data_IF_909625304772
#
_entry.id   IF_909625304772
#
_cell.length_a   1.000
_cell.length_b   1.000
_cell.length_c   1.000
_cell.angle_alpha   90.00
_cell.angle_beta   90.00
_cell.angle_gamma   90.00
#
_symmetry.space_group_name_H-M   'P 1'
#
loop_
_entity.id
_entity.type
_entity.pdbx_description
1 polymer ?
#
# COMPACT_ATOMS: atom_id res chain seq x y z
N UNK A 1 -21.27 -42.48 -5.64
CA UNK A 1 -22.24 -42.84 -5.04
C UNK A 1 -22.97 -43.77 -4.09
N UNK A 2 -22.85 -43.47 -2.99
CA UNK A 2 -24.00 -44.29 -1.84
C UNK A 2 -24.07 -43.72 -0.41
N UNK A 3 -25.51 -43.15 -0.57
CA UNK A 3 -25.77 -42.30 0.34
C UNK A 3 -26.35 -43.05 1.61
N UNK A 4 -26.03 -43.25 2.66
CA UNK A 4 -26.84 -44.17 3.51
C UNK A 4 -26.56 -43.23 4.92
N UNK A 5 -27.94 -42.32 5.92
CA UNK A 5 -27.75 -42.04 7.11
C UNK A 5 -26.94 -41.27 7.49
N UNK A 6 -27.28 -40.65 7.58
CA UNK A 6 -26.92 -38.45 8.24
C UNK A 6 -26.65 -38.89 10.15
N UNK A 7 -25.01 -39.10 9.58
CA UNK A 7 -24.70 -38.42 11.00
C UNK A 7 -22.28 -38.39 10.60
N UNK A 8 -22.02 -37.49 10.42
CA UNK A 8 -20.77 -36.95 10.29
C UNK A 8 -20.14 -38.11 11.26
N UNK A 9 -19.27 -38.57 11.66
CA UNK A 9 -17.92 -38.88 11.93
C UNK A 9 -16.83 -38.57 12.22
N UNK A 10 -15.97 -37.99 13.20
CA UNK A 10 -14.70 -37.31 13.28
C UNK A 10 -14.10 -38.60 13.09
N UNK A 11 -12.59 -39.05 12.61
CA UNK A 11 -11.84 -39.73 13.23
C UNK A 11 -10.86 -39.39 13.73
N UNK A 12 -10.22 -39.46 14.59
CA UNK A 12 -9.36 -38.59 15.35
C UNK A 12 -7.99 -39.98 14.75
N UNK A 13 -6.92 -39.82 14.34
CA UNK A 13 -5.66 -40.50 14.31
C UNK A 13 -4.66 -39.86 14.93
N UNK A 14 -4.41 -40.27 16.14
CA UNK A 14 -3.13 -39.92 17.15
C UNK A 14 -2.38 -41.27 16.61
N UNK A 15 -1.09 -39.89 16.58
CA UNK A 15 0.23 -40.56 16.26
C UNK A 15 1.11 -40.52 17.10
N UNK A 16 1.54 -41.45 18.09
CA UNK A 16 2.34 -41.07 19.39
C UNK A 16 3.98 -41.46 18.46
N UNK A 17 4.53 -40.44 18.83
CA UNK A 17 6.25 -40.28 18.32
C UNK A 17 7.28 -40.09 19.70
N UNK A 18 8.07 -41.53 20.31
CA UNK A 18 8.57 -41.60 21.06
C UNK A 18 10.04 -40.96 20.71
N UNK A 19 10.39 -39.78 21.80
CA UNK A 19 11.29 -39.41 22.04
C UNK A 19 12.36 -39.93 22.46
N UNK A 20 13.58 -40.65 22.11
CA UNK A 20 14.32 -41.16 22.65
C UNK A 20 15.64 -39.92 22.89
N UNK A 21 16.15 -39.94 24.32
CA UNK A 21 17.14 -39.26 25.11
C UNK A 21 17.93 -39.82 25.23
N UNK A 22 19.24 -39.44 24.94
CA UNK A 22 20.60 -39.90 24.62
C UNK A 22 21.68 -38.63 25.07
N UNK A 23 21.78 -38.92 25.89
CA UNK A 23 22.75 -38.61 27.52
C UNK A 23 24.16 -38.80 26.43
N UNK A 24 25.18 -37.92 26.35
CA UNK A 24 26.29 -38.00 26.34
C UNK A 24 27.11 -36.99 27.59
N UNK A 25 27.84 -37.62 28.35
CA UNK A 25 28.99 -37.23 29.30
C UNK A 25 30.21 -37.15 28.31
N UNK A 26 31.13 -36.15 28.67
CA UNK A 26 32.23 -36.14 28.24
C UNK A 26 33.31 -35.04 29.36
N UNK A 27 33.77 -35.23 29.80
CA UNK A 27 35.26 -35.10 30.47
C UNK A 27 36.16 -34.00 29.94
N UNK A 28 35.95 -33.54 31.55
CA UNK A 28 37.53 -32.10 31.52
C UNK A 28 38.67 -32.50 31.36
N UNK A 29 39.06 -31.83 30.40
CA UNK A 29 40.78 -31.48 30.03
C UNK A 29 41.10 -30.34 30.60
N UNK A 30 41.74 -29.92 31.58
CA UNK A 30 42.80 -28.96 32.09
C UNK A 30 44.18 -28.34 31.07
N UNK A 31 44.38 -27.25 30.44
CA UNK A 31 45.28 -26.67 30.19
C UNK A 31 45.60 -25.61 29.67
N UNK A 32 46.35 -24.75 31.21
CA UNK A 32 46.92 -23.74 30.67
C UNK A 32 46.73 -22.65 29.99
N UNK A 33 47.16 -21.39 30.52
CA UNK A 33 47.12 -19.61 30.29
C UNK A 33 48.55 -19.52 29.60
N UNK A 34 48.34 -19.02 27.93
CA UNK A 34 49.50 -18.15 27.90
C UNK A 34 48.76 -16.55 27.58
N UNK A 35 48.82 -16.23 28.08
CA UNK A 35 48.30 -14.08 27.80
C UNK A 35 49.41 -13.43 26.60
N UNK A 36 48.20 -13.61 25.83
CA UNK A 36 48.98 -12.89 24.58
C UNK A 36 47.69 -11.51 24.63
N UNK A 37 48.08 -10.17 24.93
CA UNK A 37 47.65 -9.13 25.04
C UNK A 37 48.38 -8.34 23.38
N UNK A 38 46.69 -8.63 22.50
CA UNK A 38 46.40 -7.54 21.22
C UNK A 38 45.61 -6.73 21.60
N UNK A 39 45.69 -5.79 21.99
CA UNK A 39 44.98 -4.39 21.61
C UNK A 39 44.11 -4.35 20.53
N UNK A 40 43.33 -4.67 20.01
CA UNK A 40 42.47 -4.77 19.10
C UNK A 40 41.03 -3.88 19.54
N UNK A 41 41.10 -2.30 19.03
CA UNK A 41 40.71 -1.52 18.70
C UNK A 41 39.59 -2.12 17.50
N UNK A 42 38.16 -2.82 17.54
CA UNK A 42 37.51 -2.90 17.07
C UNK A 42 36.28 -3.65 17.42
N UNK A 43 35.84 -3.22 18.18
CA UNK A 43 34.59 -3.25 18.94
C UNK A 43 33.38 -2.49 19.01
N UNK A 44 33.57 -1.41 18.34
CA UNK A 44 32.36 -0.02 18.48
C UNK A 44 31.99 0.29 16.71
N UNK A 45 31.81 -0.20 15.86
CA UNK A 45 31.41 -0.32 14.76
C UNK A 45 30.05 -0.96 14.39
N UNK A 46 29.96 -2.06 14.83
CA UNK A 46 28.83 -2.78 14.54
C UNK A 46 27.24 -2.41 14.96
N UNK A 47 27.30 -2.17 16.83
CA UNK A 47 25.85 -1.64 17.05
C UNK A 47 25.49 -0.28 16.94
N UNK A 48 26.35 0.59 16.15
CA UNK A 48 25.76 1.85 15.95
C UNK A 48 25.31 1.83 14.34
N UNK A 49 26.04 1.11 13.57
CA UNK A 49 25.32 0.50 12.40
C UNK A 49 23.82 -0.26 12.22
N UNK A 50 23.97 -1.02 12.64
CA UNK A 50 22.67 -1.50 13.04
C UNK A 50 21.19 -0.49 13.68
N UNK A 51 21.77 0.92 13.97
CA UNK A 51 20.87 1.67 14.31
C UNK A 51 20.12 2.73 13.73
N UNK A 52 21.08 2.50 12.54
CA UNK A 52 20.76 3.36 11.29
C UNK A 52 19.95 2.43 10.06
N UNK A 53 20.13 1.94 10.16
CA UNK A 53 19.39 1.20 8.94
C UNK A 53 18.27 0.65 9.11
N UNK A 54 17.25 -0.26 8.32
CA UNK A 54 15.77 -0.98 8.85
C UNK A 54 16.15 -1.88 7.57
N UNK A 55 15.32 -2.53 7.34
CA UNK A 55 14.60 -3.79 6.46
C UNK A 55 13.08 -3.95 6.07
N UNK A 56 12.92 -3.95 5.12
CA UNK A 56 11.88 -4.12 4.21
C UNK A 56 11.34 -5.42 4.89
N UNK A 57 10.04 -6.45 4.85
CA UNK A 57 8.80 -5.30 4.83
C UNK A 57 8.23 -4.56 6.18
N UNK A 58 8.06 -3.68 6.34
CA UNK A 58 7.92 -3.07 7.48
C UNK A 58 6.72 -3.52 8.44
N UNK A 59 6.03 -4.08 7.96
CA UNK A 59 4.64 -4.67 8.67
C UNK A 59 4.83 -6.55 7.68
N UNK A 60 4.50 -7.49 8.06
CA UNK A 60 4.23 -8.96 7.74
C UNK A 60 3.24 -9.63 6.50
N UNK A 61 2.26 -8.34 7.02
CA UNK A 61 1.15 -8.10 6.15
C UNK A 61 0.76 -6.84 5.89
N UNK A 62 -0.02 -6.18 5.13
CA UNK A 62 -0.68 -4.93 4.71
C UNK A 62 -0.45 -4.38 3.82
N UNK A 63 -1.82 -4.66 2.49
CA UNK A 63 -2.10 -4.48 0.95
C UNK A 63 -2.26 -2.42 1.58
N UNK A 64 -2.38 -2.36 0.23
CA UNK A 64 -2.96 -0.71 0.16
C UNK A 64 -2.31 0.20 1.18
N UNK A 65 -1.08 0.23 1.53
CA UNK A 65 -0.34 0.85 2.63
C UNK A 65 -0.42 2.60 2.18
N UNK A 66 -0.78 3.24 2.90
CA UNK A 66 -0.83 4.98 2.65
C UNK A 66 -0.41 5.51 4.19
N UNK A 67 0.76 6.66 3.76
CA UNK A 67 1.16 7.45 4.81
C UNK A 67 0.97 9.18 4.43
N UNK A 68 0.90 9.66 5.52
CA UNK A 68 1.48 11.25 5.53
C UNK A 68 2.55 11.28 6.82
N UNK A 69 2.93 12.48 6.25
CA UNK A 69 4.21 13.31 7.06
C UNK A 69 3.39 14.33 7.96
N UNK A 70 3.03 14.78 9.07
CA UNK A 70 2.58 16.14 9.63
C UNK A 70 3.19 16.05 11.29
N UNK A 71 3.47 17.22 11.41
CA UNK A 71 4.04 18.12 12.52
C UNK A 71 4.98 17.13 13.47
N UNK A 72 6.02 16.22 12.47
CA UNK A 72 6.74 15.64 13.28
C UNK A 72 6.56 14.20 13.04
N UNK A 73 5.10 13.60 12.58
CA UNK A 73 5.04 12.35 13.11
C UNK A 73 4.64 11.98 11.75
N UNK A 74 4.47 10.56 11.55
CA UNK A 74 4.18 9.95 10.55
C UNK A 74 3.01 9.09 10.79
N UNK A 75 1.56 9.71 9.87
CA UNK A 75 0.93 8.86 10.04
C UNK A 75 0.49 7.78 8.82
N UNK A 76 0.40 6.40 9.39
CA UNK A 76 0.14 5.38 8.32
C UNK A 76 -1.16 4.65 8.77
N UNK A 77 -1.99 4.01 7.79
CA UNK A 77 -3.14 2.96 7.69
C UNK A 77 -2.44 2.24 6.71
N UNK A 78 -3.59 1.02 6.43
CA UNK A 78 -3.39 -0.49 5.43
C UNK A 78 -4.61 -0.98 5.36
N UNK A 79 -4.87 -1.50 4.50
CA UNK A 79 -6.48 -2.34 4.81
C UNK A 79 -6.21 -3.61 5.66
N UNK A 80 -7.19 -3.75 6.43
CA UNK A 80 -7.56 -4.97 7.50
C UNK A 80 -9.03 -4.95 6.88
N UNK A 81 -9.64 -4.66 6.06
CA UNK A 81 -11.56 -5.45 5.22
C UNK A 81 -12.51 -5.03 6.21
N UNK A 82 -12.39 -5.25 7.32
CA UNK A 82 -13.64 -5.09 7.99
C UNK A 82 -13.27 -3.59 9.16
N UNK A 83 -12.30 -2.78 9.36
CA UNK A 83 -12.54 -2.24 10.31
C UNK A 83 -11.23 -1.09 9.75
N UNK A 84 -10.56 0.03 10.54
CA UNK A 84 -9.42 0.82 10.12
C UNK A 84 -8.62 1.26 11.21
N UNK A 85 -7.76 0.86 11.04
CA UNK A 85 -6.53 1.31 12.28
C UNK A 85 -5.72 2.38 11.27
N UNK A 86 -5.05 3.26 12.82
CA UNK A 86 -4.39 4.17 12.65
C UNK A 86 -2.76 3.89 13.09
N UNK A 87 -1.78 3.85 12.84
CA UNK A 87 -0.64 3.88 12.96
C UNK A 87 0.16 5.56 13.47
N UNK A 88 0.70 5.86 14.53
CA UNK A 88 1.60 6.71 14.61
C UNK A 88 2.79 6.47 15.04
N UNK A 89 3.52 7.37 14.31
CA UNK A 89 5.12 6.92 14.71
C UNK A 89 6.08 8.15 14.47
N UNK A 90 7.42 8.60 14.75
CA UNK A 90 8.47 9.52 14.39
C UNK A 90 9.85 8.70 13.62
N UNK A 91 9.49 7.70 13.84
CA UNK A 91 10.42 6.19 12.89
C UNK A 91 9.40 5.87 11.51
N UNK A 92 8.99 6.03 10.83
CA UNK A 92 8.42 5.41 9.84
C UNK A 92 8.83 4.07 9.65
N UNK A 93 9.99 3.64 9.84
CA UNK A 93 10.70 2.04 9.52
C UNK A 93 10.43 1.55 10.95
N UNK A 94 10.19 2.10 11.88
CA UNK A 94 10.02 0.67 13.20
C UNK A 94 8.10 0.82 13.28
N UNK A 95 7.47 0.74 12.18
CA UNK A 95 6.25 0.56 12.40
C UNK A 95 6.31 -0.34 13.54
N UNK A 96 6.70 -1.76 13.61
CA UNK A 96 5.76 -2.64 15.23
C UNK A 96 5.83 -2.20 16.36
N UNK A 97 6.97 -1.05 16.36
CA UNK A 97 6.92 -0.53 17.57
C UNK A 97 6.08 0.58 17.83
N UNK A 98 5.25 1.49 16.45
CA UNK A 98 4.37 2.63 16.81
C UNK A 98 3.16 1.89 17.78
N UNK A 99 2.38 3.44 17.79
CA UNK A 99 1.31 3.46 18.39
C UNK A 99 0.47 3.28 17.74
N UNK A 100 -0.82 2.19 17.98
CA UNK A 100 -2.05 2.15 16.91
C UNK A 100 -2.97 2.40 17.76
N UNK A 101 -4.23 2.57 16.79
CA UNK A 101 -5.28 2.68 17.62
C UNK A 101 -6.71 2.34 15.98
N UNK A 102 -7.63 1.25 16.62
CA UNK A 102 -8.77 1.37 16.00
C UNK A 102 -9.20 2.26 16.00
N UNK A 103 -9.43 3.30 14.64
CA UNK A 103 -9.93 4.44 14.63
C UNK A 103 -11.48 4.85 13.78
N UNK A 104 -11.96 3.52 13.06
CA UNK A 104 -13.10 3.26 12.71
C UNK A 104 -13.46 1.41 12.32
N UNK A 105 -14.59 1.49 13.14
CA UNK A 105 -15.62 0.11 13.14
C UNK A 105 -16.89 0.24 12.50
N UNK A 106 -17.02 0.11 11.05
CA UNK A 106 -18.41 -0.05 10.11
C UNK A 106 -19.58 -0.13 11.27
N UNK A 107 -20.91 0.51 11.08
CA UNK A 107 -22.26 0.45 11.89
C UNK A 107 -23.10 -0.14 11.05
N UNK A 108 -23.24 0.23 9.87
CA UNK A 108 -24.31 0.38 8.94
C UNK A 108 -24.10 -0.46 7.70
N UNK A 109 -24.78 -1.67 7.61
CA UNK A 109 -24.66 -2.73 7.23
C UNK A 109 -24.73 -2.45 5.53
N UNK A 110 -24.50 -1.54 5.25
CA UNK A 110 -24.45 -0.66 3.61
C UNK A 110 -22.95 -0.45 3.16
N UNK A 111 -21.97 -0.27 4.11
CA UNK A 111 -20.51 -0.29 3.87
C UNK A 111 -20.17 -0.81 5.52
N UNK A 112 -20.22 -2.01 5.60
CA UNK A 112 -20.05 -3.01 6.40
C UNK A 112 -18.84 -3.98 6.47
N UNK A 113 -18.35 -4.22 4.83
CA UNK A 113 -17.87 -5.16 4.09
C UNK A 113 -16.87 -4.68 3.30
N UNK A 114 -15.48 -5.37 3.43
CA UNK A 114 -14.53 -5.09 1.70
C UNK A 114 -14.21 -3.82 2.39
N UNK A 115 -13.49 -3.10 3.49
CA UNK A 115 -12.83 -2.05 3.90
C UNK A 115 -11.69 -1.87 3.44
N UNK A 116 -11.83 -1.21 2.00
CA UNK A 116 -10.30 -1.17 1.08
C UNK A 116 -9.67 -0.16 0.48
N UNK A 117 -8.84 -0.23 0.72
CA UNK A 117 -7.45 1.31 0.38
C UNK A 117 -7.81 2.41 1.69
N UNK A 118 -7.66 2.56 2.78
CA UNK A 118 -7.53 3.56 3.41
C UNK A 118 -6.50 4.20 3.38
N UNK A 119 -6.90 5.95 3.16
CA UNK A 119 -5.99 6.56 2.69
C UNK A 119 -6.50 8.04 3.89
N UNK A 120 -5.23 7.92 4.71
CA UNK A 120 -5.50 9.80 5.48
C UNK A 120 -5.08 10.39 5.24
N UNK A 121 -5.60 11.75 5.29
CA UNK A 121 -4.87 13.29 4.87
C UNK A 121 -5.58 14.25 5.86
N UNK A 122 -4.75 15.14 5.83
CA UNK A 122 -5.01 16.17 6.77
C UNK A 122 -5.58 17.89 5.89
N UNK A 123 -6.99 18.56 5.74
CA UNK A 123 -7.43 19.00 5.03
C UNK A 123 -7.38 20.08 5.55
N UNK A 124 -7.02 21.18 5.52
CA UNK A 124 -7.40 22.43 6.75
C UNK A 124 -7.86 22.19 7.96
N UNK A 125 -6.41 21.50 8.44
CA UNK A 125 -6.46 21.25 10.22
C UNK A 125 -7.35 20.21 10.32
N UNK A 126 -8.45 19.31 9.67
CA UNK A 126 -9.07 18.31 9.85
C UNK A 126 -8.60 17.08 9.63
N UNK A 127 -8.86 15.93 10.07
CA UNK A 127 -8.22 14.62 9.50
C UNK A 127 -9.15 13.61 8.53
N UNK A 128 -8.97 13.16 7.23
CA UNK A 128 -9.78 12.55 6.81
C UNK A 128 -9.08 11.22 6.31
N UNK A 129 -10.36 10.16 6.56
CA UNK A 129 -9.95 8.85 6.20
C UNK A 129 -11.07 8.70 4.84
N UNK A 130 -10.14 8.44 3.79
CA UNK A 130 -11.00 8.03 2.35
C UNK A 130 -11.13 6.17 2.11
N UNK A 131 -11.99 5.98 2.12
CA UNK A 131 -11.89 4.28 1.76
C UNK A 131 -13.43 3.83 1.07
N UNK A 132 -12.53 2.78 -0.01
CA UNK A 132 -14.01 2.02 -0.69
C UNK A 132 -14.65 0.64 1.06
N UNK A 133 -15.76 0.40 0.59
CA UNK A 133 -16.86 -0.29 1.17
C UNK A 133 -18.33 -0.48 0.04
N UNK A 134 -18.36 -1.97 0.77
CA UNK A 134 -19.76 -2.15 0.32
C UNK A 134 -20.66 -2.45 1.14
N UNK A 135 -21.80 -3.99 0.85
CA UNK A 135 -22.86 -4.27 1.51
C UNK A 135 -22.54 -5.67 2.02
N UNK A 136 -21.17 -6.14 1.47
CA UNK A 136 -21.31 -7.69 1.01
C UNK A 136 -21.20 -8.23 -0.19
N UNK A 137 -21.79 -7.33 -1.20
CA UNK A 137 -21.09 -7.40 -2.73
C UNK A 137 -20.46 -6.44 -3.24
N UNK A 138 -18.99 -6.41 -3.75
CA UNK A 138 -18.69 -6.06 -4.31
C UNK A 138 -18.52 -5.02 -5.45
N UNK A 139 -19.93 -5.58 -6.15
CA UNK A 139 -20.59 -4.63 -7.37
C UNK A 139 -21.32 -3.79 -6.76
N UNK A 140 -21.33 -3.26 -5.90
CA UNK A 140 -21.98 -2.16 -4.63
C UNK A 140 -21.46 -1.05 -3.89
N UNK A 141 -19.29 -1.59 -4.30
CA UNK A 141 -18.46 -0.70 -3.82
C UNK A 141 -18.68 0.71 -4.22
N UNK A 142 -18.57 1.69 -2.94
CA UNK A 142 -18.30 3.23 -2.77
C UNK A 142 -17.39 3.53 -2.15
N UNK A 143 -17.11 4.80 -2.68
CA UNK A 143 -15.86 5.55 -1.63
C UNK A 143 -16.53 6.10 -0.61
N UNK A 144 -16.61 6.28 0.65
CA UNK A 144 -16.80 6.45 1.90
C UNK A 144 -15.69 7.42 2.48
N UNK A 145 -16.12 8.53 3.43
CA UNK A 145 -15.09 9.49 4.28
C UNK A 145 -15.69 9.63 5.29
N UNK A 146 -14.45 9.64 6.43
CA UNK A 146 -14.97 10.15 7.61
C UNK A 146 -13.89 10.81 8.39
N UNK A 147 -14.22 11.56 8.83
CA UNK A 147 -13.73 12.97 9.24
C UNK A 147 -13.53 13.28 11.03
N UNK A 148 -12.65 13.35 11.41
CA UNK A 148 -12.12 13.76 12.76
C UNK A 148 -11.79 15.41 12.77
N UNK A 149 -12.10 15.75 14.04
CA UNK A 149 -12.13 17.41 14.05
C UNK A 149 -10.95 17.74 14.79
N UNK A 150 -10.18 16.80 15.88
CA UNK A 150 -9.09 16.80 16.55
C UNK A 150 -8.21 17.60 15.93
N UNK A 151 -6.61 17.98 16.63
CA UNK A 151 -5.67 17.98 15.67
C UNK A 151 -4.92 17.61 16.02
N UNK A 152 -5.05 16.17 16.75
CA UNK A 152 -4.59 15.06 17.00
C UNK A 152 -5.58 13.73 16.42
N UNK A 153 -5.04 12.93 15.40
CA UNK A 153 -6.28 11.95 14.87
C UNK A 153 -6.15 10.84 15.77
N UNK A 154 -5.32 10.83 16.59
CA UNK A 154 -5.36 9.67 17.73
C UNK A 154 -5.96 9.71 18.64
N UNK A 155 -6.58 11.22 18.45
CA UNK A 155 -7.59 11.83 19.70
C UNK A 155 -8.99 12.15 19.02
N UNK A 156 -9.78 12.19 19.81
CA UNK A 156 -11.29 12.83 19.72
C UNK A 156 -11.65 11.36 18.95
N UNK A 157 -12.91 11.38 17.48
CA UNK A 157 -13.40 10.48 16.87
C UNK A 157 -13.95 10.71 15.44
N UNK A 158 -14.07 9.57 14.62
CA UNK A 158 -13.98 9.59 13.08
C UNK A 158 -15.27 9.60 12.76
N UNK A 159 -16.02 10.36 12.46
CA UNK A 159 -17.36 10.30 12.32
C UNK A 159 -17.53 10.62 10.50
N UNK A 160 -18.70 9.53 10.40
CA UNK A 160 -18.96 9.19 8.55
C UNK A 160 -19.91 10.68 8.39
N UNK A 161 -18.92 11.00 7.23
CA UNK A 161 -19.70 12.06 6.17
C UNK A 161 -20.39 11.38 5.40
N UNK A 162 -20.37 10.12 4.36
CA UNK A 162 -21.45 9.81 3.69
C UNK A 162 -20.70 8.89 2.78
N UNK A 163 -20.99 8.45 1.50
CA UNK A 163 -20.72 7.95 -0.10
C UNK A 163 -20.00 9.09 -0.50
N UNK A 164 -19.01 9.56 -1.48
CA UNK A 164 -18.95 10.37 -2.25
C UNK A 164 -19.67 9.93 -3.62
N UNK A 165 -20.24 10.98 -4.00
CA UNK A 165 -21.20 10.41 -5.03
C UNK A 165 -20.17 10.73 -6.45
N UNK A 166 -19.38 9.80 -6.86
CA UNK A 166 -18.60 9.59 -8.17
C UNK A 166 -20.00 9.44 -9.33
N UNK A 167 -20.66 9.03 -9.63
CA UNK A 167 -20.97 8.85 -10.83
C UNK A 167 -22.90 8.61 -10.45
N UNK A 168 -23.57 9.58 -10.96
CA UNK A 168 -25.16 9.50 -10.66
C UNK A 168 -25.89 7.99 -11.27
N UNK A 169 -25.50 7.50 -11.78
CA UNK A 169 -25.81 6.25 -12.58
C UNK A 169 -25.56 4.83 -11.38
N UNK A 170 -24.40 4.55 -11.51
CA UNK A 170 -23.55 3.59 -10.71
C UNK A 170 -22.40 4.19 -9.95
N UNK A 171 -22.65 4.49 -8.43
CA UNK A 171 -21.45 4.96 -7.45
C UNK A 171 -20.37 4.28 -7.49
N UNK A 172 -19.79 3.07 -8.44
CA UNK A 172 -19.35 2.27 -7.86
C UNK A 172 -17.89 2.87 -8.08
N UNK A 173 -16.67 2.72 -6.89
CA UNK A 173 -15.64 3.35 -6.33
C UNK A 173 -14.76 2.93 -5.62
N UNK A 174 -13.29 2.85 -5.88
CA UNK A 174 -12.08 1.86 -5.65
C UNK A 174 -11.17 3.07 -5.37
N UNK A 175 -10.19 2.59 -4.64
CA UNK A 175 -9.03 3.30 -4.61
C UNK A 175 -8.84 4.93 -4.36
N UNK A 176 -9.78 5.54 -3.61
CA UNK A 176 -10.14 6.84 -3.69
C UNK A 176 -8.82 8.03 -3.43
N UNK A 177 -7.79 8.59 -3.63
CA UNK A 177 -6.78 9.68 -3.34
C UNK A 177 -7.35 10.88 -3.37
N UNK A 178 -6.56 11.70 -2.49
CA UNK A 178 -6.86 13.43 -2.68
C UNK A 178 -5.71 14.35 -2.60
N UNK A 179 -5.42 15.03 -3.16
CA UNK A 179 -4.31 16.05 -3.53
C UNK A 179 -5.08 17.60 -3.96
N UNK A 180 -4.19 18.48 -3.21
CA UNK A 180 -4.15 19.82 -3.68
C UNK A 180 -3.43 20.32 -4.88
N UNK A 181 -3.39 21.00 -5.35
CA UNK A 181 -3.01 21.51 -7.16
C UNK A 181 -3.62 23.23 -6.97
N UNK A 182 -3.07 24.19 -6.91
CA UNK A 182 -2.91 25.77 -7.01
C UNK A 182 -4.48 25.95 -6.50
N UNK A 183 -4.42 25.50 -5.21
CA UNK A 183 -5.42 25.86 -4.01
C UNK A 183 -6.87 24.68 -4.12
N UNK A 184 -6.49 24.24 -5.32
CA UNK A 184 -8.13 23.37 -5.32
C UNK A 184 -8.00 21.75 -4.78
N UNK A 185 -9.11 21.84 -4.35
CA UNK A 185 -8.93 20.25 -3.98
C UNK A 185 -9.14 19.37 -5.27
N UNK A 186 -8.46 17.85 -5.47
CA UNK A 186 -9.23 17.45 -6.26
C UNK A 186 -9.10 15.48 -5.81
N UNK A 187 -10.02 14.92 -6.53
CA UNK A 187 -10.65 13.20 -5.70
C UNK A 187 -9.80 12.59 -7.58
N UNK A 188 -8.58 11.64 -6.99
CA UNK A 188 -8.71 10.58 -7.90
C UNK A 188 -8.89 9.29 -7.34
N UNK A 189 -9.72 7.91 -8.50
CA UNK A 189 -10.32 7.12 -7.98
C UNK A 189 -9.96 6.65 -9.31
N UNK A 190 -10.17 4.63 -9.02
CA UNK A 190 -10.71 3.89 -9.69
C UNK A 190 -11.94 3.45 -9.93
N UNK A 191 -12.85 3.43 -11.16
CA UNK A 191 -14.25 3.58 -11.53
C UNK A 191 -14.34 2.66 -12.63
N UNK A 192 -15.44 2.42 -12.67
CA UNK A 192 -15.89 1.56 -14.00
C UNK A 192 -16.64 3.00 -15.09
N UNK A 193 -16.07 2.16 -16.41
CA UNK A 193 -16.48 3.17 -17.06
C UNK A 193 -18.19 2.93 -17.70
N UNK A 194 -18.61 1.96 -17.85
CA UNK A 194 -19.87 1.35 -17.23
C UNK A 194 -20.09 -0.06 -16.20
N UNK A 195 -21.60 -0.89 -16.02
CA UNK A 195 -22.03 -1.14 -15.32
C UNK A 195 -21.32 -2.58 -15.67
N UNK A 196 -20.51 -3.89 -14.88
CA UNK A 196 -19.81 -4.82 -15.37
C UNK A 196 -20.71 -5.88 -15.65
N UNK A 197 -20.49 -6.41 -16.81
CA UNK A 197 -21.24 -7.36 -17.22
C UNK A 197 -20.78 -8.37 -18.11
N UNK A 198 -19.55 -8.86 -18.67
CA UNK A 198 -18.93 -9.91 -19.21
C UNK A 198 -17.24 -9.63 -18.54
N UNK A 199 -16.96 -8.68 -18.73
CA UNK A 199 -15.92 -8.17 -18.14
C UNK A 199 -15.98 -7.12 -17.49
N UNK A 200 -14.75 -7.05 -16.45
CA UNK A 200 -14.52 -5.53 -15.63
C UNK A 200 -12.88 -4.77 -16.54
N UNK A 201 -13.79 -3.58 -16.74
CA UNK A 201 -12.66 -2.48 -16.43
C UNK A 201 -12.54 -1.36 -15.97
N UNK A 202 -11.72 -1.20 -15.24
CA UNK A 202 -11.33 -0.20 -14.15
C UNK A 202 -10.46 0.56 -14.64
N UNK A 203 -10.93 1.54 -14.68
CA UNK A 203 -9.73 2.78 -14.77
C UNK A 203 -9.88 4.17 -13.95
N UNK A 204 -8.99 5.55 -14.11
CA UNK A 204 -8.46 6.07 -13.27
C UNK A 204 -9.56 7.31 -13.93
N UNK A 205 -10.08 8.11 -12.55
CA UNK A 205 -10.70 9.28 -12.78
C UNK A 205 -10.46 10.07 -11.85
N UNK A 206 -10.56 11.93 -12.30
CA UNK A 206 -10.69 12.44 -11.65
C UNK A 206 -11.83 13.93 -11.68
N UNK A 207 -11.96 14.30 -10.44
CA UNK A 207 -12.99 15.10 -10.73
C UNK A 207 -12.44 16.35 -9.27
N UNK A 208 -12.41 17.47 -9.60
CA UNK A 208 -12.62 19.09 -8.64
C UNK A 208 -13.42 18.61 -7.16
N UNK A 209 -12.93 18.99 -6.21
CA UNK A 209 -13.79 18.57 -5.13
C UNK A 209 -15.10 20.21 -4.70
N UNK A 210 -15.96 20.72 -4.05
CA UNK A 210 -16.29 21.33 -3.44
C UNK A 210 -15.72 21.48 -1.77
N UNK A 211 -15.27 20.09 -1.32
CA UNK A 211 -15.31 20.54 -0.20
C UNK A 211 -14.89 18.54 0.33
N UNK A 212 -14.03 17.74 1.09
CA UNK A 212 -13.39 17.26 1.21
C UNK A 212 -14.63 15.74 1.18
N UNK A 213 -16.16 16.10 0.58
CA UNK A 213 -16.44 14.78 0.54
C UNK A 213 -17.69 14.62 -0.29
N UNK A 214 -17.28 16.05 -1.09
CA UNK A 214 -18.50 16.69 -2.18
C UNK A 214 -17.75 16.82 -3.57
N UNK A 215 -17.86 15.95 -5.05
CA UNK A 215 -17.67 16.36 -6.16
C UNK A 215 -18.48 17.90 -6.33
N UNK A 216 -17.12 18.91 -6.87
CA UNK A 216 -17.90 19.90 -7.79
C UNK A 216 -18.00 20.06 -8.98
N UNK A 217 -17.16 18.86 -9.76
CA UNK A 217 -16.92 18.76 -11.16
C UNK A 217 -17.91 17.00 -11.43
N UNK A 218 -18.35 17.03 -12.04
CA UNK A 218 -18.08 15.50 -13.30
C UNK A 218 -16.98 14.91 -12.92
N UNK A 219 -17.15 13.63 -13.08
CA UNK A 219 -15.84 12.81 -13.25
C UNK A 219 -15.52 12.85 -14.43
N UNK A 220 -13.77 12.49 -14.82
CA UNK A 220 -13.39 12.68 -16.40
C UNK A 220 -12.39 11.52 -15.76
N UNK A 221 -12.30 11.06 -17.22
CA UNK A 221 -11.65 9.73 -17.49
C UNK A 221 -10.21 9.93 -17.84
N UNK A 222 -9.36 9.88 -16.85
CA UNK A 222 -7.29 10.40 -17.59
C UNK A 222 -7.27 8.80 -17.67
N UNK A 223 -7.07 8.15 -17.61
CA UNK A 223 -6.31 6.88 -17.57
C UNK A 223 -7.77 5.46 -18.25
N UNK A 224 -7.55 4.34 -19.11
CA UNK A 224 -7.86 3.07 -19.01
C UNK A 224 -6.75 2.60 -19.78
N UNK A 225 -7.07 0.69 -19.03
CA UNK A 225 -6.14 -0.23 -19.64
C UNK A 225 -6.11 0.03 -21.22
N UNK A 226 -4.76 0.32 -22.06
CA UNK A 226 -4.64 0.23 -23.34
C UNK A 226 -3.66 -0.85 -24.10
N UNK A 227 -2.43 -0.80 -22.75
CA UNK A 227 -1.09 -1.83 -23.24
C UNK A 227 -1.45 -2.87 -22.71
N UNK A 228 -0.57 -3.99 -23.19
CA UNK A 228 -0.87 -5.38 -22.76
C UNK A 228 -0.19 -5.57 -21.09
N UNK A 229 1.08 -4.93 -20.86
CA UNK A 229 1.24 -4.68 -19.19
C UNK A 229 -0.01 -4.57 -18.72
N UNK A 230 -0.83 -3.69 -19.09
CA UNK A 230 -2.33 -3.15 -18.27
C UNK A 230 -2.92 -4.69 -18.14
N UNK A 231 -2.96 -5.14 -19.06
CA UNK A 231 -4.14 -6.19 -19.00
C UNK A 231 -3.67 -7.53 -18.50
N UNK A 232 -2.76 -7.97 -17.75
CA UNK A 232 -2.61 -9.46 -17.51
C UNK A 232 -2.88 -9.65 -15.74
N UNK A 233 -4.08 -10.70 -16.39
CA UNK A 233 -4.83 -11.27 -14.94
C UNK A 233 -4.77 -12.34 -15.16
N UNK A 234 -3.99 -13.17 -15.38
CA UNK A 234 -4.27 -15.07 -15.42
C UNK A 234 -2.20 -15.21 -14.61
N UNK A 235 -2.51 -15.51 -13.53
CA UNK A 235 -1.41 -16.25 -12.74
C UNK A 235 -0.63 -17.29 -13.61
N UNK A 236 0.53 -17.38 -12.95
CA UNK A 236 1.44 -17.93 -14.04
C UNK A 236 1.61 -19.67 -13.78
N UNK A 237 0.24 -20.17 -12.33
CA UNK A 237 0.30 -21.47 -12.31
C UNK A 237 -1.13 -21.68 -13.26
N UNK A 238 -1.57 -20.62 -13.93
CA UNK A 238 -3.02 -21.09 -14.69
C UNK A 238 -3.96 -20.27 -14.16
N UNK A 239 -4.28 -20.06 -12.81
CA UNK A 239 -5.42 -19.41 -12.00
C UNK A 239 -5.56 -18.26 -12.63
N UNK A 240 -7.19 -17.56 -12.45
CA UNK A 240 -7.74 -16.68 -13.16
C UNK A 240 -9.10 -16.18 -12.51
N UNK A 241 -9.48 -15.29 -12.73
CA UNK A 241 -10.91 -15.03 -12.43
C UNK A 241 -11.66 -15.38 -13.44
N UNK A 242 -13.31 -15.29 -13.17
CA UNK A 242 -14.41 -16.01 -13.77
C UNK A 242 -14.03 -15.33 -15.18
N UNK A 243 -13.97 -14.16 -15.61
CA UNK A 243 -13.81 -13.15 -16.44
C UNK A 243 -12.51 -12.34 -16.64
N UNK A 244 -12.36 -12.10 -17.92
CA UNK A 244 -10.98 -10.73 -17.88
C UNK A 244 -11.42 -9.78 -16.79
N UNK A 245 -10.51 -9.12 -16.26
CA UNK A 245 -10.76 -7.75 -15.71
C UNK A 245 -9.05 -7.11 -15.92
N UNK A 246 -9.76 -6.10 -16.58
CA UNK A 246 -8.32 -5.03 -17.17
C UNK A 246 -8.33 -3.71 -16.31
N UNK A 247 -7.56 -3.29 -15.55
CA UNK A 247 -7.26 -2.84 -14.45
C UNK A 247 -5.78 -1.60 -14.35
N UNK A 248 -6.58 -0.13 -14.48
CA UNK A 248 -6.08 0.90 -13.76
C UNK A 248 -6.48 0.91 -12.20
N UNK A 249 -5.61 1.04 -11.28
CA UNK A 249 -6.13 1.47 -9.75
C UNK A 249 -5.27 2.07 -9.07
N UNK A 250 -5.17 2.44 -7.75
CA UNK A 250 -4.85 2.96 -6.94
C UNK A 250 -3.76 4.05 -7.47
N UNK A 251 -4.74 5.07 -8.38
CA UNK A 251 -3.80 6.30 -8.01
C UNK A 251 -3.27 6.98 -7.06
N UNK A 252 -2.01 7.64 -7.47
CA UNK A 252 -1.20 8.59 -6.54
C UNK A 252 -0.88 9.84 -6.77
N UNK A 253 -0.82 10.90 -6.61
CA UNK A 253 -0.45 12.20 -7.13
C UNK A 253 0.87 12.11 -6.87
N UNK A 254 1.78 12.74 -7.62
CA UNK A 254 3.10 13.14 -7.08
C UNK A 254 3.53 14.50 -7.72
N UNK A 255 5.17 14.66 -8.24
CA UNK A 255 5.14 16.05 -8.72
C UNK A 255 6.94 16.02 -9.07
N UNK A 256 6.96 16.26 -9.86
CA UNK A 256 8.66 16.75 -10.45
C UNK A 256 9.16 17.36 -9.82
N UNK A 257 10.53 17.40 -9.17
CA UNK A 257 11.42 18.49 -8.11
C UNK A 257 11.47 19.86 -8.54
N UNK A 258 10.91 20.04 -9.60
CA UNK A 258 10.54 21.72 -10.20
C UNK A 258 9.09 22.07 -9.89
N UNK A 259 7.82 20.84 -9.60
CA UNK A 259 7.18 21.57 -9.65
C UNK A 259 6.10 21.46 -11.01
N UNK A 260 6.76 21.65 -11.98
CA UNK A 260 6.34 21.81 -12.76
C UNK A 260 5.41 20.81 -14.03
N UNK A 261 5.48 19.67 -13.10
CA UNK A 261 4.76 18.41 -14.15
C UNK A 261 4.03 17.68 -12.89
N UNK A 262 2.72 17.83 -13.20
CA UNK A 262 1.90 16.76 -12.12
C UNK A 262 1.80 15.30 -12.83
N UNK A 263 1.85 14.48 -11.56
CA UNK A 263 2.25 12.85 -12.29
C UNK A 263 0.69 12.33 -11.25
N UNK A 264 0.15 11.36 -11.99
CA UNK A 264 -0.18 10.49 -11.49
C UNK A 264 0.17 8.93 -11.58
N UNK A 265 1.06 8.36 -10.25
CA UNK A 265 1.22 6.86 -10.55
C UNK A 265 -0.43 6.20 -10.48
N UNK A 266 -0.54 4.71 -11.08
CA UNK A 266 -1.54 4.34 -10.75
C UNK A 266 -0.79 2.71 -10.58
N UNK A 267 -1.69 1.72 -10.26
CA UNK A 267 -1.44 0.36 -10.26
C UNK A 267 -2.11 -0.38 -11.71
N UNK A 268 -1.74 -1.17 -12.22
CA UNK A 268 -1.96 -1.90 -13.44
C UNK A 268 -1.97 -3.33 -13.58
N UNK A 269 -2.54 -4.13 -14.05
CA UNK A 269 -2.96 -5.43 -14.10
C UNK A 269 -3.55 -6.25 -12.31
N UNK A 270 -4.10 -7.57 -12.68
CA UNK A 270 -4.20 -8.44 -11.53
C UNK A 270 -3.41 -8.06 -10.24
N UNK A 271 -4.04 -7.37 -9.33
CA UNK A 271 -3.14 -7.20 -7.87
C UNK A 271 -3.09 -9.08 -7.23
N UNK A 272 -3.45 -10.07 -7.69
CA UNK A 272 -3.24 -11.30 -7.69
C UNK A 272 -2.16 -12.04 -8.19
N UNK A 273 -1.65 -11.17 -9.10
CA UNK A 273 -1.03 -11.92 -10.71
C UNK A 273 0.81 -11.22 -9.64
N UNK A 274 1.68 -11.97 -10.46
CA UNK A 274 2.52 -11.24 -10.00
C UNK A 274 3.30 -10.15 -11.18
N UNK A 275 2.14 -10.04 -12.18
CA UNK A 275 2.29 -8.59 -13.14
C UNK A 275 2.04 -7.79 -12.61
N UNK A 276 1.45 -7.65 -11.75
CA UNK A 276 0.65 -6.28 -10.82
C UNK A 276 1.99 -5.27 -10.82
N UNK A 277 1.64 -3.71 -11.50
CA UNK A 277 3.12 -2.88 -11.00
C UNK A 277 2.22 -1.72 -11.83
N UNK A 278 3.48 -0.40 -11.65
CA UNK A 278 2.82 1.06 -11.35
C UNK A 278 3.00 1.53 -13.00
N UNK A 279 1.73 1.98 -13.34
CA UNK A 279 2.31 2.88 -14.62
C UNK A 279 2.18 4.05 -13.99
N UNK A 280 2.26 5.38 -14.92
CA UNK A 280 2.39 6.88 -15.05
C UNK A 280 1.95 7.83 -15.70
N UNK A 281 0.88 8.65 -15.54
CA UNK A 281 0.51 9.86 -16.07
C UNK A 281 1.03 11.11 -15.99
N UNK A 282 1.22 12.17 -16.97
CA UNK A 282 2.11 13.34 -16.67
C UNK A 282 1.31 13.96 -17.20
N UNK A 283 1.27 15.33 -16.69
CA UNK A 283 0.55 16.86 -17.33
C UNK A 283 1.43 17.38 -16.93
N UNK A 284 1.42 19.19 -17.56
CA UNK A 284 1.82 20.15 -17.36
C UNK A 284 1.03 20.51 -16.14
N UNK A 285 1.85 21.00 -15.45
CA UNK A 285 1.10 21.89 -13.86
C UNK A 285 0.24 22.93 -13.99
N UNK A 286 0.57 24.02 -15.31
CA UNK A 286 -0.32 24.80 -15.64
C UNK A 286 -1.65 24.49 -16.77
N UNK A 287 -1.90 23.25 -17.37
CA UNK A 287 -2.77 22.56 -17.96
C UNK A 287 -4.32 22.60 -17.20
N UNK A 288 -5.25 22.09 -17.97
CA UNK A 288 -6.17 21.83 -17.14
C UNK A 288 -6.27 20.57 -16.56
N UNK A 289 -6.41 20.21 -15.37
CA UNK A 289 -6.20 18.50 -15.08
C UNK A 289 -7.12 18.30 -15.15
N UNK A 290 -8.30 18.62 -15.75
CA UNK A 290 -9.94 18.33 -15.90
C UNK A 290 -10.24 17.79 -17.75
N UNK A 291 -8.78 18.27 -18.08
CA UNK A 291 -8.98 17.90 -19.47
C UNK A 291 -8.35 16.26 -19.97
N UNK A 292 -8.88 15.51 -20.47
CA UNK A 292 -8.23 14.63 -20.60
C UNK A 292 -7.06 14.46 -21.55
N UNK A 293 -6.89 15.37 -22.66
CA UNK A 293 -5.57 15.75 -23.43
C UNK A 293 -4.39 15.99 -22.54
N UNK A 294 -5.05 16.71 -21.51
CA UNK A 294 -3.68 17.41 -20.71
C UNK A 294 -2.80 15.74 -20.08
N UNK A 295 -3.14 15.10 -19.86
CA UNK A 295 -2.68 14.12 -19.84
C UNK A 295 -1.63 13.04 -20.51
N UNK A 296 -0.74 12.36 -20.71
CA UNK A 296 0.85 11.77 -21.54
C UNK A 296 0.30 10.29 -20.59
N UNK A 297 0.28 9.23 -21.07
CA UNK A 297 0.29 7.94 -20.63
C UNK A 297 1.80 7.71 -20.57
N UNK A 298 2.17 6.69 -20.08
CA UNK A 298 3.65 6.00 -20.09
C UNK A 298 3.48 4.95 -21.07
N UNK A 299 4.39 4.49 -21.96
CA UNK A 299 4.08 3.38 -22.78
C UNK A 299 4.32 2.08 -22.08
N UNK A 300 5.00 2.34 -20.84
CA UNK A 300 5.92 1.32 -20.15
C UNK A 300 6.07 1.21 -18.92
N UNK A 301 5.35 0.18 -17.88
CA UNK A 301 5.57 0.19 -16.66
C UNK A 301 6.59 0.86 -15.83
N UNK A 302 6.27 1.77 -14.84
CA UNK A 302 7.55 2.75 -13.67
C UNK A 302 8.53 2.30 -13.27
N UNK A 303 7.72 0.80 -12.57
CA UNK A 303 7.81 -0.02 -11.47
C UNK A 303 7.03 -1.25 -12.08
N UNK A 304 8.02 -2.46 -11.43
CA UNK A 304 7.34 -3.90 -11.78
C UNK A 304 8.40 -4.67 -11.45
N UNK A 305 7.63 -5.52 -10.97
CA UNK A 305 8.47 -6.75 -10.87
C UNK A 305 9.84 -7.25 -11.21
N UNK A 306 10.98 -7.68 -9.74
CA UNK A 306 12.11 -8.21 -10.01
C UNK A 306 12.27 -10.26 -9.78
N UNK A 307 12.07 -10.75 -10.74
CA UNK A 307 11.85 -12.13 -10.27
C UNK A 307 13.19 -12.73 -9.08
N UNK A 308 14.38 -12.37 -9.85
CA UNK A 308 15.38 -12.80 -9.40
C UNK A 308 15.90 -12.33 -8.06
N UNK A 309 15.25 -11.14 -7.69
CA UNK A 309 15.17 -10.62 -6.55
C UNK A 309 14.14 -11.07 -5.64
N UNK A 310 13.07 -12.11 -5.87
CA UNK A 310 12.32 -12.34 -5.28
C UNK A 310 10.85 -10.83 -4.77
N UNK A 311 10.78 -10.29 -6.18
CA UNK A 311 9.73 -9.22 -5.66
C UNK A 311 8.77 -9.50 -7.09
N UNK A 312 7.51 -9.46 -6.15
CA UNK A 312 6.62 -9.46 -7.41
C UNK A 312 5.14 -8.53 -7.51
N UNK A 313 4.80 -8.18 -7.52
CA UNK A 313 3.07 -7.20 -7.78
C UNK A 313 3.83 -5.75 -6.85
N UNK A 314 4.75 -5.22 -7.40
CA UNK A 314 5.09 -3.93 -6.48
C UNK A 314 4.18 -3.03 -7.04
N UNK A 315 3.45 -2.23 -6.69
CA UNK A 315 2.27 -1.32 -6.83
C UNK A 315 1.80 -0.67 -5.39
N UNK A 316 0.60 -0.22 -5.82
CA UNK A 316 -0.26 0.76 -4.61
C UNK A 316 0.74 1.84 -4.04
N UNK A 317 1.33 2.74 -4.47
CA UNK A 317 1.82 3.31 -3.87
C UNK A 317 1.06 4.51 -2.88
N UNK A 318 2.24 5.19 -2.20
CA UNK A 318 2.30 6.13 -1.38
C UNK A 318 3.48 7.44 -0.94
N UNK A 319 3.50 8.06 -1.43
CA UNK A 319 4.95 9.20 -1.16
C UNK A 319 5.25 9.88 0.36
N UNK A 320 6.36 9.78 0.69
CA UNK A 320 6.11 10.66 2.39
C UNK A 320 7.77 10.99 2.25
N UNK A 321 8.24 12.51 2.38
CA UNK A 321 8.97 13.12 2.73
C UNK A 321 10.20 12.36 3.74
N UNK A 322 11.33 12.28 4.10
CA UNK A 322 12.06 12.36 5.32
C UNK A 322 11.59 13.38 6.77
N UNK A 323 11.95 13.16 7.84
CA UNK A 323 12.01 13.75 8.41
C UNK A 323 12.17 15.11 8.57
N UNK A 324 13.35 15.24 7.71
CA UNK A 324 14.10 16.69 7.65
C UNK A 324 13.82 17.12 5.90
N UNK A 325 12.72 16.68 5.63
CA UNK A 325 12.20 17.18 4.27
C UNK A 325 13.53 17.18 3.11
N UNK A 326 13.83 16.54 3.29
CA UNK A 326 15.74 16.52 2.25
C UNK A 326 15.35 15.46 1.39
N UNK A 327 14.71 14.51 1.98
CA UNK A 327 14.41 12.62 0.83
C UNK A 327 13.05 12.74 0.47
N UNK A 328 13.02 12.11 -0.34
CA UNK A 328 11.07 11.30 -0.64
C UNK A 328 11.68 9.98 -0.47
N UNK A 329 10.89 9.62 0.15
CA UNK A 329 10.64 7.46 0.05
C UNK A 329 9.30 7.59 -0.76
N UNK A 330 9.32 6.02 -1.40
CA UNK A 330 8.00 5.40 -1.78
C UNK A 330 7.67 4.27 -1.08
N UNK A 331 6.64 5.09 -0.29
CA UNK A 331 5.72 3.25 -0.05
C UNK A 331 4.50 2.85 -0.79
N UNK A 332 5.22 1.39 -0.84
CA UNK A 332 4.32 0.51 -1.71
C UNK A 332 3.98 -1.02 -1.37
N UNK A 333 3.22 -1.84 -1.84
CA UNK A 333 3.27 -3.22 -1.80
C UNK A 333 3.87 -3.85 -2.51
N UNK A 334 4.43 -4.95 -2.07
CA UNK A 334 4.85 -6.04 -2.94
C UNK A 334 4.68 -7.62 -2.47
N UNK A 335 4.98 -9.12 -3.09
CA UNK A 335 4.50 -9.97 -2.57
C UNK A 335 6.66 -10.81 -2.61
N UNK A 336 6.81 -11.27 -1.72
CA UNK A 336 7.83 -12.20 -2.16
C UNK A 336 7.72 -13.79 -3.24
N UNK A 337 6.59 -13.81 -3.39
CA UNK A 337 6.22 -14.77 -3.89
C UNK A 337 5.29 -14.84 -5.25
N UNK A 338 5.17 -15.86 -6.42
CA UNK A 338 5.27 -14.71 -7.78
C UNK A 338 3.64 -14.60 -7.89
N UNK A 339 2.65 -15.79 -6.88
CA UNK A 339 1.32 -15.46 -7.06
C UNK A 339 0.65 -15.50 -5.12
N UNK A 340 -0.48 -15.13 -5.49
CA UNK A 340 -1.26 -14.72 -3.78
C UNK A 340 -2.35 -15.72 -4.31
N UNK A 341 -2.83 -16.49 -4.96
CA UNK A 341 -3.81 -17.35 -5.62
C UNK A 341 -3.44 -18.79 -4.90
N UNK A 342 -2.92 -19.45 -3.19
CA UNK A 342 -2.94 -20.50 -3.19
C UNK A 342 -3.41 -20.95 -1.76
N UNK A 343 -4.40 -19.86 -1.74
CA UNK A 343 -5.38 -20.24 -0.51
C UNK A 343 -4.95 -20.18 0.49
N UNK A 344 -4.05 -19.59 0.78
CA UNK A 344 -3.12 -18.95 2.14
C UNK A 344 -3.60 -17.64 2.12
N UNK A 345 -3.40 -16.72 2.78
CA UNK A 345 -3.99 -15.48 2.91
C UNK A 345 -3.03 -14.43 2.10
N UNK A 346 -3.53 -13.77 1.53
CA UNK A 346 -2.95 -12.37 0.74
C UNK A 346 -1.92 -12.18 1.18
N UNK A 347 -0.46 -12.45 1.08
CA UNK A 347 0.72 -12.20 1.38
C UNK A 347 1.52 -10.54 0.76
N UNK A 348 0.78 -9.65 0.79
CA UNK A 348 1.14 -8.31 0.27
C UNK A 348 1.58 -7.27 1.73
N UNK A 349 2.69 -7.27 1.47
CA UNK A 349 3.21 -6.58 2.68
C UNK A 349 4.14 -4.62 2.48
N UNK A 350 3.65 -4.05 3.50
CA UNK A 350 4.22 -2.48 2.88
C UNK A 350 5.90 -2.82 2.71
N UNK A 351 6.32 -2.03 1.71
CA UNK A 351 7.83 -1.56 2.15
C UNK A 351 8.02 -0.35 1.46
N UNK A 352 8.86 0.00 1.47
CA UNK A 352 9.85 1.49 2.16
C UNK A 352 11.13 1.72 1.05
N UNK A 353 11.26 2.55 0.05
CA UNK A 353 12.32 2.89 -0.46
C UNK A 353 12.33 4.14 -1.15
N UNK A 354 13.65 4.73 -0.76
CA UNK A 354 14.26 6.25 -1.30
C UNK A 354 13.89 6.48 -2.67
N UNK A 355 13.21 7.31 -3.23
CA UNK A 355 13.38 7.54 -4.37
C UNK A 355 14.82 8.27 -4.57
N UNK A 356 14.62 8.60 -6.24
CA UNK A 356 15.93 9.22 -6.68
C UNK A 356 15.14 10.39 -7.53
N UNK A 357 15.84 10.87 -8.80
CA UNK A 357 15.64 12.59 -9.23
C UNK A 357 16.23 11.98 -10.62
N UNK A 358 15.74 12.00 -11.61
CA UNK A 358 16.43 11.70 -13.29
C UNK A 358 17.22 13.13 -13.51
N UNK A 359 17.93 13.23 -14.37
CA UNK A 359 18.38 14.38 -15.20
C UNK A 359 17.29 15.53 -15.70
N UNK A 360 15.79 15.21 -15.78
CA UNK A 360 15.11 16.00 -15.83
C UNK A 360 14.02 16.41 -14.46
N UNK A 361 14.38 16.26 -13.91
CA UNK A 361 13.52 16.34 -12.20
C UNK A 361 12.61 15.85 -11.92
N UNK A 362 12.39 14.51 -12.92
CA UNK A 362 11.41 13.57 -12.85
C UNK A 362 11.28 12.38 -11.67
N UNK A 363 10.93 12.14 -11.01
CA UNK A 363 10.82 10.90 -10.04
C UNK A 363 11.53 9.44 -10.53
N UNK A 364 12.64 9.15 -9.86
CA UNK A 364 13.27 7.89 -10.19
C UNK A 364 12.66 6.71 -9.12
N UNK A 365 12.07 6.13 -9.14
CA UNK A 365 11.49 4.92 -8.46
C UNK A 365 12.70 3.79 -8.61
N UNK A 366 13.17 3.77 -8.96
CA UNK A 366 14.78 2.49 -9.13
C UNK A 366 13.67 0.80 -9.38
N UNK A 367 14.66 0.24 -8.67
CA UNK A 367 14.47 -1.06 -9.18
C UNK A 367 13.80 -1.10 -7.39
N UNK A 368 12.49 -2.40 -7.54
CA UNK A 368 12.10 -2.69 -6.28
C UNK A 368 12.80 -3.54 -5.73
N UNK A 369 12.88 -3.14 -4.17
CA UNK A 369 14.72 -3.71 -3.23
C UNK A 369 13.78 -5.28 -3.24
N UNK A 370 14.46 -6.43 -2.46
CA UNK A 370 14.55 -7.40 -1.64
C UNK A 370 14.30 -7.02 -0.35
N UNK A 371 13.37 -8.21 -0.09
CA UNK A 371 13.12 -8.25 1.78
C UNK A 371 14.99 -8.22 2.33
N UNK A 372 14.32 -8.34 3.78
CA UNK A 372 15.73 -8.38 4.41
C UNK A 372 17.46 -8.06 3.58
N UNK A 373 17.08 -6.65 3.07
CA UNK A 373 18.27 -6.29 2.83
C UNK A 373 18.34 -4.81 3.63
N UNK A 374 19.23 -4.29 4.09
CA UNK A 374 19.90 -3.52 5.02
C UNK A 374 19.70 -2.25 4.25
N UNK A 375 19.01 -1.03 4.85
CA UNK A 375 18.79 0.05 3.85
C UNK A 375 18.85 1.12 5.02
N UNK A 376 19.59 2.39 4.79
CA UNK A 376 19.50 3.82 5.42
C UNK A 376 18.56 4.14 5.79
N UNK A 377 17.75 4.31 6.89
CA UNK A 377 17.45 5.00 7.32
C UNK A 377 16.51 6.57 6.90
N UNK A 378 15.30 6.89 6.64
CA UNK A 378 15.03 8.52 5.86
C UNK A 378 16.13 9.18 6.70
N UNK A 379 16.37 10.68 6.29
CA UNK A 379 17.32 11.67 7.06
C UNK A 379 16.89 12.09 7.60
N UNK A 380 17.05 12.50 9.22
CA UNK A 380 16.40 13.07 10.08
C UNK A 380 15.84 12.17 11.35
N UNK A 381 15.52 10.79 10.78
CA UNK A 381 15.07 10.05 11.71
C UNK A 381 15.71 10.01 13.13
N UNK A 382 14.83 10.27 14.07
CA UNK A 382 15.74 10.26 15.27
C UNK A 382 14.97 8.81 16.27
N UNK A 383 16.43 8.50 16.34
CA UNK A 383 16.61 7.31 17.09
C UNK A 383 16.28 7.00 18.39
N UNK A 384 15.35 6.67 19.03
CA UNK A 384 15.02 7.14 20.68
C UNK A 384 16.49 6.02 20.37
N UNK A 385 16.83 6.57 21.62
CA UNK A 385 18.18 5.89 22.63
C UNK A 385 17.66 5.04 23.40
#
# INVERSE_FOLDING_TARGET
LLTVNGKKVFSLYHLKNNVTMRIYLCLLSFSVLLNISCNSKHAGKTEDAEKDTYVNPLFTEGPNPNAIYHDGKYYYTHETNDQIFLWVTTDITDMPRSTCKEVWVPKDPSNSYHLWNPEIRNIDGKWYIYFAADDGNTDNHQIYVIENDSPDPMQGEFRMKGAIMTNPEWNWGIHPSTFEHKGELYLLWSGWPNRRIGSETQCIYIARMENPWTLATKRVMISQPEYEWERQWINPDGGRTAYPIYVNESPQYFHSKDNQTVIVYYSASGCWSPYYCTGMLTADADSDLLNPASWKKSPVPVFQQKPEDGVYGPAGLSFIPSPDGTEWYVLYQARSIPSGNTGESETRNPRLQKIGWDANGMPDLGIPLPVNTPLPKPSGTVTNQ
#
